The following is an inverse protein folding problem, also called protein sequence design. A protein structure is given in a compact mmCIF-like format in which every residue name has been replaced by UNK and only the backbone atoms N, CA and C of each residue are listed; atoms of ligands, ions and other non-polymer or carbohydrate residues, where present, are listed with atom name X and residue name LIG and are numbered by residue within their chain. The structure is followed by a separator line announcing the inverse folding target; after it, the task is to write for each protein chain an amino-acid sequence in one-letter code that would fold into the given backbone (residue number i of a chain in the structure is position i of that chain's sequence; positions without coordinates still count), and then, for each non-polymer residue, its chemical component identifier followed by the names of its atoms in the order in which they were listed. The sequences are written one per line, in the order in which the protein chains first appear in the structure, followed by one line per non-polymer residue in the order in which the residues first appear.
data_IF_698197196811
#
_entry.id   IF_698197196811
#
_cell.length_a   1.000
_cell.length_b   1.000
_cell.length_c   1.000
_cell.angle_alpha   90.00
_cell.angle_beta   90.00
_cell.angle_gamma   90.00
#
_symmetry.space_group_name_H-M   'P 1'
#
loop_
_entity.id
_entity.type
_entity.pdbx_description
1 polymer ?
#
# COMPACT_ATOMS: atom_id res chain seq x y z
N UNK A 1 -4.12 -0.15 34.41
CA UNK A 1 -2.60 0.57 33.32
C UNK A 1 -2.48 2.37 34.02
N UNK A 2 -1.45 2.12 33.95
CA UNK A 2 -1.45 4.30 34.03
C UNK A 2 -1.94 4.67 32.90
N UNK A 3 -2.14 6.08 33.35
CA UNK A 3 -2.81 6.58 31.94
C UNK A 3 -1.88 7.34 31.22
N UNK A 4 -1.86 7.90 29.96
CA UNK A 4 -0.90 8.55 29.32
C UNK A 4 -0.55 9.65 29.30
N UNK A 5 0.26 10.23 30.30
CA UNK A 5 -0.06 11.84 30.62
C UNK A 5 0.54 13.12 29.69
N UNK A 6 1.25 12.35 28.83
CA UNK A 6 1.73 13.51 28.04
C UNK A 6 1.69 13.20 26.45
N UNK A 7 1.49 13.69 24.92
CA UNK A 7 1.66 13.31 24.31
C UNK A 7 3.12 12.56 23.88
N UNK A 8 2.81 11.99 22.65
CA UNK A 8 4.41 10.76 22.12
C UNK A 8 5.45 12.39 21.39
N UNK A 9 6.41 11.96 21.57
CA UNK A 9 7.12 13.18 21.32
C UNK A 9 7.43 12.90 19.78
N UNK A 10 7.17 12.26 19.13
CA UNK A 10 7.04 11.85 17.38
C UNK A 10 6.10 12.31 16.93
N UNK A 11 4.96 13.22 17.85
CA UNK A 11 4.41 14.28 17.78
C UNK A 11 4.69 16.21 17.22
N UNK A 12 5.84 15.77 17.59
CA UNK A 12 6.24 17.07 18.12
C UNK A 12 6.30 18.01 16.43
N UNK A 13 6.62 17.17 15.51
CA UNK A 13 6.24 18.03 14.20
C UNK A 13 5.22 18.61 13.35
N UNK A 14 4.02 18.51 14.59
CA UNK A 14 2.69 19.02 13.78
C UNK A 14 2.67 20.07 14.92
N UNK A 15 3.06 20.95 15.21
CA UNK A 15 3.57 21.96 15.62
C UNK A 15 3.75 23.12 14.80
N UNK A 16 4.59 22.56 13.59
CA UNK A 16 4.46 23.16 12.32
C UNK A 16 4.19 22.89 11.32
N UNK A 17 3.16 22.50 11.25
CA UNK A 17 2.25 21.71 10.58
C UNK A 17 1.17 23.44 10.03
N UNK A 18 0.63 24.26 9.25
CA UNK A 18 -0.33 24.91 9.02
C UNK A 18 -1.59 24.44 8.64
N UNK A 19 -2.11 23.35 8.27
CA UNK A 19 -3.05 22.53 7.87
C UNK A 19 -3.97 22.49 8.97
N UNK A 20 -3.51 22.69 10.46
CA UNK A 20 -4.37 22.50 11.79
C UNK A 20 -4.43 23.60 12.33
N UNK A 21 -5.69 24.32 12.76
CA UNK A 21 -5.34 25.12 14.01
C UNK A 21 -4.53 24.79 15.17
N UNK A 22 -4.52 25.94 16.56
CA UNK A 22 -3.55 25.28 17.59
C UNK A 22 -4.41 24.11 18.36
N UNK A 23 -5.58 24.30 18.18
CA UNK A 23 -6.81 23.15 19.25
C UNK A 23 -6.90 22.18 18.05
N UNK A 24 -6.77 22.19 16.91
CA UNK A 24 -6.49 21.18 15.68
C UNK A 24 -5.60 20.25 16.19
N UNK A 25 -4.50 20.74 16.17
CA UNK A 25 -2.98 20.21 16.22
C UNK A 25 -3.09 19.42 18.15
N UNK A 26 -4.14 19.85 18.63
CA UNK A 26 -3.74 19.21 20.13
C UNK A 26 -4.39 18.19 19.92
N UNK A 27 -5.76 17.97 19.16
CA UNK A 27 -6.42 16.82 19.34
C UNK A 27 -6.12 16.14 18.34
N UNK A 28 -5.09 16.17 17.23
CA UNK A 28 -4.18 14.97 16.25
C UNK A 28 -3.22 14.61 17.39
N UNK A 29 -2.34 15.63 17.83
CA UNK A 29 -1.39 15.16 19.21
C UNK A 29 -2.21 13.95 19.66
N UNK A 30 -3.16 14.40 20.22
CA UNK A 30 -3.83 13.18 21.65
C UNK A 30 -4.62 12.08 20.48
N UNK A 31 -4.55 12.08 19.40
CA UNK A 31 -5.32 11.12 18.46
C UNK A 31 -4.27 10.05 18.14
N UNK A 32 -3.43 10.95 17.51
CA UNK A 32 -2.35 10.03 17.14
C UNK A 32 -1.39 9.40 18.39
N UNK A 33 -1.35 9.94 19.72
CA UNK A 33 -1.09 9.32 20.86
C UNK A 33 -1.81 8.06 20.84
N UNK A 34 -2.87 8.38 20.93
CA UNK A 34 -3.70 7.08 21.01
C UNK A 34 -4.03 6.19 20.12
N UNK A 35 -3.66 6.30 18.68
CA UNK A 35 -3.33 5.31 17.71
C UNK A 35 -2.22 3.91 18.28
N UNK A 36 -1.31 5.54 18.40
CA UNK A 36 0.02 4.14 18.69
C UNK A 36 0.23 3.75 20.26
N UNK A 37 -0.45 4.15 21.37
CA UNK A 37 -0.43 3.89 22.45
C UNK A 37 -1.13 2.88 23.47
N UNK A 38 -2.88 3.49 23.01
CA UNK A 38 -3.70 3.21 23.79
C UNK A 38 -4.54 1.53 23.54
N UNK A 39 -4.82 1.46 24.56
CA UNK A 39 -5.41 -0.54 23.77
C UNK A 39 -6.55 -0.54 22.69
N UNK A 40 -6.99 0.57 23.15
CA UNK A 40 -8.85 0.66 22.36
C UNK A 40 -8.89 1.90 21.41
N UNK A 41 -8.49 1.79 20.26
CA UNK A 41 -7.66 3.12 19.34
C UNK A 41 -9.42 4.11 18.68
N UNK A 42 -10.64 3.66 19.25
CA UNK A 42 -11.45 4.28 19.09
C UNK A 42 -11.35 5.80 19.70
N UNK A 43 -12.83 6.55 19.92
CA UNK A 43 -12.43 7.96 20.21
C UNK A 43 -12.73 7.68 21.67
N UNK A 44 -13.72 7.12 22.11
CA UNK A 44 -14.00 6.55 23.95
C UNK A 44 -12.62 5.85 24.08
N UNK A 45 -11.88 4.84 23.64
CA UNK A 45 -10.89 4.66 24.42
C UNK A 45 -9.48 5.25 24.64
N UNK A 46 -9.24 6.30 23.69
CA UNK A 46 -8.37 7.09 23.66
C UNK A 46 -8.25 7.54 24.60
N UNK A 47 -9.54 8.75 24.55
CA UNK A 47 -10.44 9.72 25.53
C UNK A 47 -10.04 9.14 27.20
N UNK A 48 -10.36 7.84 27.41
CA UNK A 48 -10.41 7.12 28.68
C UNK A 48 -8.60 7.08 28.87
N UNK A 49 -7.65 6.83 28.33
CA UNK A 49 -6.16 5.99 28.19
C UNK A 49 -5.43 7.50 28.42
N UNK A 50 -5.80 8.58 27.32
CA UNK A 50 -4.74 9.53 27.05
C UNK A 50 -5.04 10.97 27.76
N UNK A 51 -4.58 11.09 28.93
CA UNK A 51 -4.86 12.45 29.88
C UNK A 51 -5.47 13.87 29.16
N UNK A 52 -3.82 13.95 28.13
CA UNK A 52 -3.88 15.60 27.74
C UNK A 52 -5.93 15.64 26.67
N UNK A 53 -5.96 14.22 26.44
CA UNK A 53 -7.46 14.33 25.91
C UNK A 53 -8.38 15.02 26.50
N UNK A 54 -9.38 15.79 25.58
CA UNK A 54 -10.06 16.75 26.00
C UNK A 54 -11.59 15.73 26.61
N UNK A 55 -12.07 14.72 25.66
CA UNK A 55 -12.81 14.24 25.99
C UNK A 55 -13.52 13.46 24.39
N UNK A 56 -13.98 12.20 24.62
CA UNK A 56 -15.02 11.35 23.32
C UNK A 56 -15.79 12.30 22.42
N UNK A 57 -16.34 13.58 23.09
CA UNK A 57 -17.03 14.20 22.24
C UNK A 57 -16.48 15.11 21.22
N UNK A 58 -15.03 15.95 22.23
CA UNK A 58 -14.11 16.49 21.33
C UNK A 58 -13.16 15.85 19.83
N UNK A 59 -13.08 14.49 20.48
CA UNK A 59 -12.32 13.55 19.63
C UNK A 59 -13.38 13.29 18.24
N UNK A 60 -14.28 13.05 18.08
CA UNK A 60 -15.66 13.20 17.47
C UNK A 60 -15.80 13.91 16.74
N UNK A 61 -15.82 15.08 17.00
CA UNK A 61 -15.87 16.06 15.98
C UNK A 61 -14.68 16.60 15.82
N UNK A 62 -13.55 16.41 16.20
CA UNK A 62 -12.39 16.94 15.30
C UNK A 62 -12.01 16.30 14.17
N UNK A 63 -12.71 15.00 14.04
CA UNK A 63 -13.34 13.88 12.50
C UNK A 63 -14.08 14.46 12.20
N UNK A 64 -15.36 14.89 12.18
CA UNK A 64 -16.64 14.65 11.81
C UNK A 64 -16.99 16.47 11.76
N UNK A 65 -16.77 17.21 12.49
CA UNK A 65 -17.36 18.79 12.39
C UNK A 65 -16.61 20.13 12.28
N UNK A 66 -15.43 19.61 12.63
CA UNK A 66 -13.60 20.42 12.49
C UNK A 66 -13.41 20.42 10.69
N UNK A 67 -13.44 22.04 10.51
CA UNK A 67 -12.92 21.98 9.02
C UNK A 67 -11.32 22.31 9.31
N UNK A 68 -10.73 21.19 8.44
CA UNK A 68 -9.41 20.95 7.85
C UNK A 68 -9.00 19.75 7.10
N UNK A 69 -8.26 20.51 6.43
CA UNK A 69 -7.92 19.80 4.78
C UNK A 69 -6.96 18.66 4.97
N UNK A 70 -7.44 16.94 5.10
CA UNK A 70 -6.35 16.07 4.88
C UNK A 70 -5.72 15.50 3.94
N UNK A 71 -5.96 16.39 2.43
CA UNK A 71 -4.85 16.49 1.42
C UNK A 71 -3.37 17.43 2.00
N UNK A 72 -3.88 18.71 2.38
CA UNK A 72 -3.11 19.24 3.26
C UNK A 72 -2.25 18.79 4.09
N UNK A 73 -2.94 18.39 5.21
CA UNK A 73 -2.03 17.61 6.14
C UNK A 73 -1.22 16.30 5.51
N UNK A 74 -1.69 15.82 4.62
CA UNK A 74 -0.87 14.59 3.82
C UNK A 74 0.32 15.31 3.35
N UNK A 75 0.25 16.53 2.40
CA UNK A 75 1.44 16.70 1.93
C UNK A 75 2.33 17.36 2.91
N UNK A 76 1.92 17.94 4.18
CA UNK A 76 2.94 18.34 4.83
C UNK A 76 3.92 17.28 5.70
N UNK A 77 2.86 15.95 5.44
CA UNK A 77 3.43 14.68 6.79
C UNK A 77 4.18 14.24 5.76
N UNK A 78 4.26 14.27 3.93
CA UNK A 78 5.66 14.19 2.91
C UNK A 78 6.59 14.66 3.30
N UNK A 79 6.08 16.44 3.21
CA UNK A 79 7.30 16.69 3.41
C UNK A 79 8.10 16.86 4.74
N UNK A 80 7.45 16.71 5.83
CA UNK A 80 8.35 16.24 7.07
C UNK A 80 9.05 15.39 6.77
N UNK A 81 8.61 14.08 6.58
CA UNK A 81 9.80 13.19 5.62
C UNK A 81 11.24 13.13 4.93
N UNK A 82 10.65 14.44 4.13
CA UNK A 82 11.96 14.84 3.19
C UNK A 82 12.60 15.23 3.93
N UNK A 83 12.36 15.84 5.26
CA UNK A 83 13.05 17.02 5.94
C UNK A 83 14.06 15.89 6.56
N UNK A 84 13.68 14.44 6.53
CA UNK A 84 14.70 13.92 7.34
C UNK A 84 15.55 12.50 6.79
N UNK A 85 16.73 12.42 6.21
CA UNK A 85 17.90 11.57 5.73
C UNK A 85 17.13 9.93 5.67
N UNK A 86 17.10 9.47 6.40
CA UNK A 86 16.71 8.29 6.94
C UNK A 86 14.99 7.89 5.82
N UNK A 87 14.57 9.13 6.12
CA UNK A 87 12.82 8.46 5.44
C UNK A 87 13.09 9.44 4.21
N UNK A 88 13.74 10.49 3.98
CA UNK A 88 13.81 11.20 2.16
C UNK A 88 13.82 10.34 1.24
N UNK A 89 13.25 10.35 0.01
CA UNK A 89 12.76 9.61 -1.06
C UNK A 89 14.48 9.54 -1.94
N UNK A 90 14.66 8.03 -2.76
CA UNK A 90 15.42 7.65 -3.30
C UNK A 90 15.27 7.66 -5.17
N UNK A 91 15.40 7.71 -5.87
CA UNK A 91 15.44 8.06 -7.18
C UNK A 91 15.21 5.95 -6.93
N UNK A 92 16.29 5.45 -6.81
CA UNK A 92 16.36 3.62 -6.47
C UNK A 92 15.05 3.54 -5.65
N UNK A 93 14.18 4.26 -5.11
CA UNK A 93 13.27 3.43 -4.26
C UNK A 93 12.30 2.90 -5.45
N UNK A 94 11.20 2.37 -4.24
CA UNK A 94 10.19 1.88 -5.12
C UNK A 94 8.44 2.34 -4.47
N UNK A 95 7.40 2.39 -5.45
CA UNK A 95 6.10 2.84 -5.24
C UNK A 95 5.39 1.44 -5.69
N UNK A 96 4.70 1.04 -4.54
CA UNK A 96 3.72 -0.30 -4.11
C UNK A 96 2.61 0.34 -4.42
N UNK A 97 1.31 -0.33 -5.38
CA UNK A 97 0.07 -0.50 -5.24
C UNK A 97 -0.50 -1.57 -5.23
N UNK A 98 -1.04 -1.55 -4.03
CA UNK A 98 -1.93 -2.83 -3.24
C UNK A 98 -3.26 -2.36 -2.73
N UNK A 99 -4.36 -2.94 -2.46
CA UNK A 99 -5.50 -2.77 -1.61
C UNK A 99 -5.47 -3.24 -0.14
N UNK A 100 -6.33 -2.96 0.49
CA UNK A 100 -6.63 -3.55 1.81
C UNK A 100 -7.78 -3.47 2.46
N UNK A 101 -8.58 -4.58 2.80
CA UNK A 101 -9.85 -4.19 3.23
C UNK A 101 -9.62 -4.32 4.94
N UNK A 102 -10.78 -3.25 5.31
CA UNK A 102 -11.44 -2.65 6.59
C UNK A 102 -12.25 -3.38 7.09
N UNK A 103 -12.46 -4.16 8.27
CA UNK A 103 -13.66 -4.56 8.71
C UNK A 103 -14.93 -3.99 8.86
N UNK A 104 -16.08 -3.70 9.14
CA UNK A 104 -16.72 -2.72 9.42
C UNK A 104 -18.48 -3.26 10.01
N UNK A 105 -18.86 -3.17 10.72
CA UNK A 105 -20.04 -3.60 11.33
C UNK A 105 -21.30 -2.93 11.20
N UNK A 106 -21.14 -1.14 10.75
CA UNK A 106 -22.31 -0.61 10.07
C UNK A 106 -22.71 -0.73 8.98
N UNK A 107 -23.94 -0.76 8.47
CA UNK A 107 -24.61 -0.67 7.41
C UNK A 107 -24.43 0.75 6.43
N UNK A 108 -24.76 1.47 6.86
CA UNK A 108 -24.86 3.13 6.68
C UNK A 108 -23.62 3.57 5.80
N UNK A 109 -22.56 2.83 6.11
CA UNK A 109 -20.99 3.60 5.91
C UNK A 109 -21.26 3.86 4.37
N UNK A 110 -20.95 5.01 3.77
CA UNK A 110 -20.18 5.32 2.30
C UNK A 110 -19.14 4.23 2.03
N UNK A 111 -19.23 3.31 0.83
CA UNK A 111 -18.44 2.57 0.57
C UNK A 111 -17.90 1.13 1.11
N UNK A 112 -19.02 0.98 2.33
CA UNK A 112 -19.14 -0.45 3.14
C UNK A 112 -19.62 -1.43 2.06
N UNK A 113 -18.56 -2.61 1.97
CA UNK A 113 -19.66 -3.44 0.78
C UNK A 113 -19.09 -5.13 1.14
N UNK A 114 -19.22 -5.98 0.79
CA UNK A 114 -18.79 -7.28 0.73
C UNK A 114 -16.94 -7.60 -0.34
N UNK A 115 -16.05 -7.68 0.36
CA UNK A 115 -14.95 -7.64 0.02
C UNK A 115 -14.18 -9.10 0.23
N UNK A 116 -13.77 -9.62 -0.36
CA UNK A 116 -12.74 -10.73 -0.37
C UNK A 116 -11.83 -10.06 0.16
N UNK A 117 -11.29 -10.51 1.45
CA UNK A 117 -10.02 -10.76 2.25
C UNK A 117 -9.35 -11.92 1.60
N UNK A 118 -8.12 -10.84 1.55
CA UNK A 118 -7.09 -12.25 1.09
C UNK A 118 -6.20 -12.97 2.26
N UNK A 119 -6.02 -11.62 3.61
CA UNK A 119 -5.51 -12.54 4.35
C UNK A 119 -6.59 -13.46 5.44
N UNK A 120 -7.36 -13.05 5.65
CA UNK A 120 -8.83 -14.15 6.11
C UNK A 120 -9.00 -15.21 5.76
N UNK A 121 -8.68 -14.98 3.94
CA UNK A 121 -9.10 -16.47 3.07
C UNK A 121 -11.08 -16.14 2.50
N UNK A 122 -11.34 -15.42 3.80
CA UNK A 122 -13.03 -14.85 3.58
C UNK A 122 -13.77 -13.83 2.61
N UNK A 123 -14.91 -13.25 2.73
CA UNK A 123 -15.24 -12.91 2.20
C UNK A 123 -15.85 -11.41 3.50
N UNK A 124 -15.72 -10.66 3.70
CA UNK A 124 -15.55 -9.98 4.93
C UNK A 124 -16.78 -8.73 4.75
N UNK A 125 -17.55 -8.28 5.40
CA UNK A 125 -18.21 -6.62 5.54
C UNK A 125 -17.36 -5.64 5.48
N UNK A 126 -17.07 -5.09 4.76
CA UNK A 126 -16.44 -3.61 5.45
C UNK A 126 -16.06 -2.81 3.97
N UNK A 127 -14.84 -2.01 4.33
CA UNK A 127 -14.67 -0.43 3.84
C UNK A 127 -13.04 -1.39 2.80
N UNK A 128 -12.82 -1.00 0.94
CA UNK A 128 -11.53 -1.33 0.44
C UNK A 128 -10.64 -0.22 0.39
N UNK A 129 -9.64 0.28 0.79
CA UNK A 129 -8.26 0.97 0.26
C UNK A 129 -7.71 0.81 -0.68
N UNK A 130 -7.52 1.58 -1.53
CA UNK A 130 -5.97 1.25 -2.74
C UNK A 130 -5.15 2.57 -2.28
N UNK A 131 -4.12 1.52 -2.15
CA UNK A 131 -3.13 2.68 -1.46
C UNK A 131 -1.73 2.46 -1.95
N UNK A 132 -1.12 3.57 -1.87
CA UNK A 132 0.31 3.48 -2.87
C UNK A 132 1.16 4.09 -1.54
N UNK A 133 2.43 3.29 -1.63
CA UNK A 133 3.45 3.16 -0.70
C UNK A 133 4.72 3.18 -1.09
N UNK A 134 5.65 4.05 -0.30
CA UNK A 134 6.71 3.71 -0.76
C UNK A 134 7.92 3.06 0.03
N UNK A 135 8.89 2.51 -0.55
CA UNK A 135 9.73 1.72 0.32
C UNK A 135 11.25 1.83 -0.38
N UNK A 136 12.48 1.79 0.14
CA UNK A 136 13.94 1.70 -0.54
C UNK A 136 14.54 1.29 1.05
N UNK A 137 15.71 0.81 0.72
CA UNK A 137 16.24 0.31 1.82
C UNK A 137 16.87 0.41 3.19
N UNK A 138 16.33 1.78 3.55
CA UNK A 138 16.02 2.35 4.95
C UNK A 138 14.80 2.73 4.94
N UNK A 139 13.69 2.91 4.38
CA UNK A 139 12.23 3.20 5.53
C UNK A 139 11.50 2.64 4.28
N UNK A 140 10.23 2.81 4.99
CA UNK A 140 9.07 2.43 4.13
C UNK A 140 7.57 3.04 5.14
N UNK A 141 6.66 3.67 4.02
CA UNK A 141 5.80 4.06 4.38
C UNK A 141 4.57 5.07 3.47
N UNK A 142 3.25 5.10 4.16
CA UNK A 142 2.20 5.00 2.65
C UNK A 142 2.19 6.59 2.01
N UNK A 143 1.86 6.47 0.55
CA UNK A 143 2.08 7.76 0.18
C UNK A 143 0.70 8.83 0.47
N UNK A 144 -0.35 7.82 -0.42
CA UNK A 144 -2.19 8.11 0.15
C UNK A 144 -2.75 6.81 -0.68
N UNK A 145 -3.88 7.46 -0.24
CA UNK A 145 -4.88 6.02 -0.64
C UNK A 145 -6.44 6.63 -0.91
N UNK A 146 -6.78 5.47 -1.59
CA UNK A 146 -8.05 6.05 -2.36
C UNK A 146 -9.24 4.73 -1.73
N UNK A 147 -10.28 5.35 -1.51
CA UNK A 147 -11.59 4.26 -0.80
C UNK A 147 -12.52 3.76 -2.21
N UNK A 148 -12.45 2.41 -2.56
CA UNK A 148 -12.92 2.03 -3.40
C UNK A 148 -14.78 1.57 -3.01
N UNK A 149 -15.62 2.63 -3.60
CA UNK A 149 -16.52 2.26 -3.75
C UNK A 149 -17.37 1.02 -4.81
N UNK A 150 -18.21 0.37 -4.08
CA UNK A 150 -18.92 -0.71 -5.11
C UNK A 150 -20.27 -0.13 -5.29
N UNK A 151 -20.15 0.16 -6.37
CA UNK A 151 -21.72 0.50 -7.01
C UNK A 151 -22.08 -0.75 -7.38
N UNK A 152 -23.71 -0.81 -7.18
CA UNK A 152 -24.49 -1.84 -8.01
C UNK A 152 -25.15 -1.98 -9.31
N UNK A 153 -25.00 -0.67 -9.97
CA UNK A 153 -24.90 -0.15 -11.14
C UNK A 153 -24.00 -0.38 -12.18
N UNK A 154 -24.35 -0.97 -13.95
CA UNK A 154 -23.35 -1.51 -14.75
C UNK A 154 -22.66 -0.21 -14.96
N UNK A 155 -22.70 0.71 -14.84
CA UNK A 155 -21.52 1.70 -15.00
C UNK A 155 -20.44 1.36 -14.71
N UNK A 156 -19.27 1.07 -15.27
CA UNK A 156 -17.99 0.63 -15.20
C UNK A 156 -16.71 1.72 -14.77
N UNK A 157 -17.71 3.34 -14.09
CA UNK A 157 -16.85 4.08 -13.92
C UNK A 157 -15.64 3.96 -12.75
N UNK A 158 -15.69 3.45 -11.85
CA UNK A 158 -15.02 3.38 -10.42
C UNK A 158 -14.45 1.90 -10.47
N UNK A 159 -13.25 1.42 -10.96
CA UNK A 159 -12.59 0.29 -10.66
C UNK A 159 -11.58 0.54 -9.75
N UNK A 160 -10.80 -0.48 -9.35
CA UNK A 160 -9.66 -0.19 -8.43
C UNK A 160 -8.64 -0.17 -9.23
N UNK A 161 -8.23 -0.27 -10.70
CA UNK A 161 -7.32 0.36 -11.64
C UNK A 161 -7.51 1.73 -11.79
N UNK A 162 -8.77 2.32 -12.11
CA UNK A 162 -9.02 3.48 -12.21
C UNK A 162 -8.02 4.30 -10.86
N UNK A 163 -8.77 3.94 -9.67
CA UNK A 163 -8.35 4.79 -8.29
C UNK A 163 -6.56 4.69 -8.15
N UNK A 164 -6.48 3.55 -8.83
CA UNK A 164 -4.77 3.42 -8.57
C UNK A 164 -3.89 4.45 -10.35
N UNK A 165 -4.54 4.61 -11.08
CA UNK A 165 -4.22 5.50 -12.38
C UNK A 165 -3.99 6.92 -11.70
N UNK A 166 -5.48 7.22 -11.05
CA UNK A 166 -5.39 8.29 -10.15
C UNK A 166 -4.44 9.04 -9.21
N UNK A 167 -3.63 7.80 -8.41
CA UNK A 167 -3.01 7.87 -7.08
C UNK A 167 -1.81 7.94 -8.06
N UNK A 168 -1.35 7.31 -9.31
CA UNK A 168 0.23 7.36 -10.28
C UNK A 168 0.04 8.84 -10.80
N UNK A 169 -1.10 9.12 -11.15
CA UNK A 169 -0.74 10.55 -11.95
C UNK A 169 -0.85 11.65 -10.62
N UNK A 170 -1.32 11.50 -9.69
CA UNK A 170 -1.18 12.24 -8.35
C UNK A 170 0.14 12.48 -8.18
N UNK A 171 0.44 11.14 -8.02
CA UNK A 171 2.03 11.34 -7.53
C UNK A 171 3.48 11.46 -8.22
N UNK A 172 2.94 11.46 -10.14
CA UNK A 172 3.54 11.72 -10.99
C UNK A 172 3.67 13.27 -10.98
N UNK A 173 2.52 13.69 -11.22
CA UNK A 173 2.24 14.98 -11.69
C UNK A 173 1.86 16.11 -10.26
N UNK A 174 1.91 15.81 -8.93
CA UNK A 174 1.38 17.20 -7.80
C UNK A 174 2.85 16.61 -6.91
N UNK A 175 2.79 15.06 -6.37
CA UNK A 175 3.90 15.13 -5.54
C UNK A 175 5.30 14.82 -5.55
N UNK A 176 5.51 14.28 -6.88
CA UNK A 176 6.90 14.35 -7.33
C UNK A 176 7.51 13.53 -6.77
N UNK A 177 7.13 12.25 -6.53
CA UNK A 177 8.38 11.31 -5.86
C UNK A 177 9.17 10.58 -7.31
N UNK A 178 10.48 10.74 -6.14
CA UNK A 178 11.29 10.24 -7.60
C UNK A 178 11.44 8.91 -8.57
N UNK A 179 10.95 8.30 -7.02
CA UNK A 179 11.22 6.70 -7.33
C UNK A 179 10.86 6.15 -8.88
N UNK A 180 11.53 5.58 -9.68
CA UNK A 180 11.57 4.89 -10.96
C UNK A 180 10.39 3.85 -11.49
N UNK A 181 10.45 3.21 -10.10
CA UNK A 181 10.02 1.73 -10.66
C UNK A 181 8.61 1.19 -9.74
N UNK A 182 7.82 0.98 -10.30
CA UNK A 182 6.11 0.49 -9.58
C UNK A 182 6.34 -0.67 -9.44
N UNK A 183 5.72 -1.42 -8.22
CA UNK A 183 5.40 -2.67 -7.61
C UNK A 183 4.19 -2.88 -7.85
N UNK A 184 3.21 -4.02 -8.38
CA UNK A 184 2.19 -4.26 -8.18
C UNK A 184 2.22 -6.25 -7.91
N UNK A 185 0.90 -6.75 -7.00
CA UNK A 185 0.58 -7.71 -7.46
C UNK A 185 -0.10 -8.54 -8.18
N UNK A 186 -0.52 -9.87 -8.46
CA UNK A 186 -1.15 -10.19 -9.50
C UNK A 186 -2.40 -9.25 -10.25
N UNK A 187 -3.28 -8.97 -9.06
CA UNK A 187 -4.59 -8.49 -9.66
C UNK A 187 -4.13 -7.28 -10.36
N UNK A 188 -3.79 -6.41 -9.61
CA UNK A 188 -2.95 -5.02 -10.33
C UNK A 188 -2.23 -5.09 -11.54
N UNK A 189 -1.36 -5.77 -11.84
CA UNK A 189 -0.15 -6.18 -12.73
C UNK A 189 -1.17 -7.15 -14.01
N UNK A 190 -2.27 -7.48 -14.05
CA UNK A 190 -3.23 -7.68 -14.87
C UNK A 190 -4.30 -6.98 -15.50
N UNK A 191 -4.09 -5.56 -15.10
CA UNK A 191 -4.64 -4.69 -16.09
C UNK A 191 -3.31 -4.00 -17.08
N UNK A 192 -3.48 -4.27 -18.39
CA UNK A 192 -2.67 -3.78 -19.08
C UNK A 192 -2.89 -2.13 -19.35
N UNK A 193 -3.97 -1.39 -19.11
CA UNK A 193 -4.13 -0.07 -19.38
C UNK A 193 -3.55 0.73 -18.19
N UNK A 194 -3.30 -0.04 -16.31
CA UNK A 194 -2.68 0.50 -15.77
C UNK A 194 -1.01 0.40 -16.00
N UNK A 195 -0.85 -0.70 -16.30
CA UNK A 195 0.76 -1.08 -16.82
C UNK A 195 1.41 0.27 -17.90
N UNK A 196 0.28 0.53 -19.22
CA UNK A 196 0.44 1.63 -19.82
C UNK A 196 0.40 2.95 -19.36
N UNK A 197 0.07 3.15 -18.19
CA UNK A 197 -0.10 4.63 -17.40
C UNK A 197 1.19 5.07 -16.92
N UNK A 198 1.17 3.90 -16.41
CA UNK A 198 2.76 3.89 -15.81
C UNK A 198 4.03 3.82 -16.43
N UNK A 199 3.69 3.10 -17.91
CA UNK A 199 4.47 3.32 -18.92
C UNK A 199 4.60 5.30 -19.78
N UNK A 200 4.13 5.79 -19.56
CA UNK A 200 3.42 6.75 -20.01
C UNK A 200 4.15 7.46 -19.48
N UNK A 201 4.28 7.79 -17.89
CA UNK A 201 5.34 8.32 -17.60
C UNK A 201 6.92 8.24 -17.37
N UNK A 202 7.40 7.05 -18.23
CA UNK A 202 8.28 6.52 -18.53
C UNK A 202 8.81 5.78 -17.31
N UNK A 203 8.46 5.45 -16.40
CA UNK A 203 8.74 4.58 -15.35
C UNK A 203 8.73 3.00 -15.71
N UNK A 204 9.17 2.10 -14.59
CA UNK A 204 9.70 0.86 -15.03
C UNK A 204 8.75 0.12 -13.65
N UNK A 205 8.23 -0.78 -13.81
CA UNK A 205 7.17 -1.94 -13.15
C UNK A 205 7.99 -3.06 -13.47
N UNK A 206 7.46 -3.82 -11.93
CA UNK A 206 7.79 -5.31 -11.51
C UNK A 206 6.28 -5.87 -11.49
N UNK A 207 5.87 -6.85 -11.46
CA UNK A 207 4.70 -7.48 -11.40
C UNK A 207 4.67 -9.20 -11.69
N UNK A 208 3.80 -9.81 -10.74
CA UNK A 208 3.39 -10.99 -11.19
C UNK A 208 2.42 -11.35 -12.68
N UNK A 209 2.73 -12.01 -13.47
CA UNK A 209 1.91 -12.82 -14.40
C UNK A 209 0.89 -13.86 -13.97
N UNK A 210 -0.27 -14.02 -13.90
CA UNK A 210 -1.50 -15.20 -13.80
C UNK A 210 -0.97 -16.24 -14.43
N UNK A 211 -0.96 -17.00 -13.94
CA UNK A 211 -0.61 -18.25 -14.86
C UNK A 211 -1.46 -19.10 -15.99
N UNK A 212 -2.48 -18.16 -16.37
CA UNK A 212 -3.07 -18.13 -17.74
C UNK A 212 -2.86 -17.16 -18.31
N UNK A 213 -1.68 -16.08 -18.26
CA UNK A 213 -1.30 -15.08 -18.78
C UNK A 213 -0.50 -15.65 -20.25
N UNK A 214 -1.02 -15.19 -21.59
CA UNK A 214 -0.25 -15.81 -22.45
C UNK A 214 0.63 -15.38 -23.20
N UNK A 215 2.06 -15.62 -23.17
CA UNK A 215 3.13 -15.81 -23.48
C UNK A 215 3.63 -15.82 -25.35
N UNK A 216 4.05 -15.05 -25.72
CA UNK A 216 4.59 -16.09 -27.21
C UNK A 216 6.02 -16.37 -27.21
N UNK A 217 6.08 -17.50 -27.72
CA UNK A 217 7.21 -18.74 -27.50
C UNK A 217 7.28 -19.77 -28.36
N UNK A 218 8.42 -19.48 -29.36
CA UNK A 218 8.69 -20.08 -30.65
C UNK A 218 7.19 -19.95 -31.74
N UNK A 219 7.35 -18.66 -31.70
CA UNK A 219 6.14 -18.37 -32.89
C UNK A 219 4.38 -18.76 -32.19
N UNK A 220 4.29 -19.48 -31.09
CA UNK A 220 3.18 -19.83 -30.65
C UNK A 220 2.48 -19.01 -29.03
N UNK A 221 1.09 -18.44 -29.57
CA UNK A 221 0.98 -18.71 -28.07
C UNK A 221 0.43 -19.52 -27.19
N UNK A 222 1.15 -19.35 -25.83
CA UNK A 222 0.86 -20.53 -24.43
C UNK A 222 0.60 -19.54 -23.35
N UNK A 223 -0.16 -20.22 -22.82
CA UNK A 223 0.02 -20.12 -20.97
C UNK A 223 1.27 -20.17 -20.36
N UNK A 224 1.54 -19.02 -19.70
CA UNK A 224 3.01 -19.00 -18.62
C UNK A 224 2.83 -20.12 -18.07
N UNK A 225 2.12 -20.68 -17.56
CA UNK A 225 2.15 -22.12 -16.32
C UNK A 225 2.18 -23.10 -17.56
N UNK A 226 1.94 -23.46 -18.40
CA UNK A 226 2.73 -24.27 -20.04
C UNK A 226 3.83 -24.11 -20.23
N UNK A 227 4.02 -22.91 -20.40
CA UNK A 227 5.59 -22.23 -21.10
C UNK A 227 6.55 -23.05 -20.05
N UNK A 228 6.80 -23.23 -18.72
CA UNK A 228 7.18 -23.54 -17.51
C UNK A 228 7.86 -24.82 -17.49
N UNK A 229 6.87 -25.82 -17.97
CA UNK A 229 6.70 -27.05 -18.57
C UNK A 229 7.77 -27.57 -19.77
N UNK A 230 8.31 -26.38 -20.62
CA UNK A 230 8.71 -26.90 -21.57
C UNK A 230 10.03 -26.23 -21.95
N UNK A 231 10.07 -25.62 -20.47
CA UNK A 231 11.37 -24.99 -20.54
C UNK A 231 12.77 -25.52 -19.25
N UNK A 232 14.13 -25.02 -19.46
CA UNK A 232 15.32 -25.31 -18.49
C UNK A 232 14.96 -24.31 -17.68
N UNK A 233 15.01 -24.29 -15.82
CA UNK A 233 15.86 -23.45 -15.44
C UNK A 233 16.60 -23.94 -14.97
N UNK A 234 17.55 -22.75 -14.60
CA UNK A 234 19.15 -22.70 -13.98
C UNK A 234 19.18 -22.10 -12.78
N UNK A 235 19.65 -22.63 -11.63
CA UNK A 235 20.18 -22.32 -10.68
C UNK A 235 21.11 -21.42 -10.11
N UNK A 236 20.22 -20.14 -9.64
CA UNK A 236 21.66 -18.68 -9.01
C UNK A 236 20.85 -18.66 -8.16
N UNK A 237 22.22 -18.19 -7.17
CA UNK A 237 22.30 -17.74 -6.18
C UNK A 237 21.66 -15.96 -6.18
N UNK A 238 20.74 -15.38 -5.21
CA UNK A 238 20.02 -14.03 -5.23
C UNK A 238 20.03 -13.66 -3.50
N UNK A 239 20.49 -13.06 -3.03
CA UNK A 239 21.12 -12.94 -1.39
C UNK A 239 21.30 -14.07 -0.58
N UNK A 240 20.94 -14.52 -0.19
CA UNK A 240 21.22 -15.74 0.72
C UNK A 240 20.03 -17.34 0.43
N UNK A 241 19.60 -16.98 -0.96
CA UNK A 241 18.52 -18.05 -1.18
C UNK A 241 19.18 -18.35 -2.52
N UNK A 242 18.55 -19.56 -3.27
CA UNK A 242 19.04 -20.26 -4.02
C UNK A 242 17.16 -20.59 -5.13
N UNK A 243 17.93 -20.06 -6.04
CA UNK A 243 16.69 -19.96 -7.32
C UNK A 243 16.93 -21.19 -8.25
N UNK A 244 15.87 -21.57 -8.56
CA UNK A 244 15.63 -22.30 -10.33
C UNK A 244 15.04 -21.45 -11.33
N UNK A 245 16.19 -20.95 -12.13
CA UNK A 245 15.51 -19.73 -12.89
C UNK A 245 15.41 -19.59 -14.30
N UNK A 246 14.00 -19.29 -15.31
CA UNK A 246 14.01 -19.48 -16.94
C UNK A 246 13.99 -17.35 -16.58
N UNK A 247 14.37 -17.25 -17.85
CA UNK A 247 14.17 -15.55 -18.35
C UNK A 247 14.55 -15.47 -19.75
N UNK A 248 13.72 -14.86 -20.39
CA UNK A 248 13.66 -13.98 -21.55
C UNK A 248 13.14 -12.85 -21.62
N UNK A 249 13.26 -11.96 -22.80
CA UNK A 249 12.40 -11.16 -23.58
C UNK A 249 11.40 -11.60 -24.28
N UNK A 250 10.33 -11.54 -24.17
CA UNK A 250 9.19 -12.61 -24.99
C UNK A 250 7.70 -11.21 -24.90
N UNK A 251 6.90 -11.37 -25.62
CA UNK A 251 5.72 -10.90 -26.56
C UNK A 251 4.73 -11.88 -25.07
N UNK A 252 4.34 -10.32 -24.45
CA UNK A 252 3.11 -10.83 -23.82
C UNK A 252 1.76 -10.26 -24.03
N UNK A 253 0.84 -11.00 -24.34
CA UNK A 253 -0.82 -10.48 -24.66
C UNK A 253 -0.84 -8.82 -23.69
N UNK A 254 -1.55 -7.84 -24.30
CA UNK A 254 -1.76 -7.10 -23.96
C UNK A 254 -0.49 -6.04 -23.10
N UNK A 255 0.97 -6.58 -22.93
CA UNK A 255 2.02 -5.83 -22.55
C UNK A 255 2.90 -5.44 -23.67
N UNK A 256 2.75 -6.23 -24.56
CA UNK A 256 4.14 -6.20 -25.55
C UNK A 256 5.48 -7.03 -25.32
N UNK A 257 6.09 -6.34 -25.57
CA UNK A 257 7.45 -7.29 -25.19
C UNK A 257 7.67 -6.58 -23.96
N UNK A 258 8.08 -7.41 -22.77
CA UNK A 258 8.55 -7.89 -22.08
C UNK A 258 9.29 -8.53 -21.57
N UNK A 259 10.26 -8.76 -20.19
CA UNK A 259 11.11 -9.36 -19.84
C UNK A 259 10.20 -10.65 -19.00
N UNK A 260 10.39 -11.59 -19.29
CA UNK A 260 9.41 -12.99 -18.20
C UNK A 260 10.75 -13.69 -17.60
N UNK A 261 10.05 -13.17 -16.01
CA UNK A 261 10.84 -14.52 -15.44
C UNK A 261 10.15 -15.61 -14.69
N UNK A 262 10.79 -16.87 -15.10
CA UNK A 262 10.03 -17.90 -14.33
C UNK A 262 10.61 -17.99 -13.37
N UNK A 263 10.37 -18.48 -11.60
CA UNK A 263 11.20 -18.56 -10.90
C UNK A 263 10.88 -19.46 -9.69
N UNK A 264 11.71 -20.26 -9.19
CA UNK A 264 11.38 -20.97 -8.05
C UNK A 264 12.15 -20.68 -6.91
N UNK A 265 12.17 -21.01 -6.12
CA UNK A 265 13.26 -20.63 -4.62
C UNK A 265 13.47 -22.50 -4.17
N UNK A 266 14.14 -22.64 -4.15
CA UNK A 266 15.18 -24.06 -3.84
C UNK A 266 15.19 -23.88 -2.19
N UNK A 267 14.95 -25.15 -1.27
CA UNK A 267 14.27 -25.30 -0.20
C UNK A 267 14.28 -26.68 0.10
N UNK A 268 15.66 -26.99 1.15
CA UNK A 268 15.74 -27.98 2.09
C UNK A 268 14.70 -28.67 2.78
N UNK A 269 13.72 -28.01 2.94
CA UNK A 269 12.43 -28.58 3.99
C UNK A 269 11.67 -28.70 2.74
N UNK A 270 10.79 -30.47 2.61
CA UNK A 270 10.32 -31.14 1.63
C UNK A 270 8.72 -30.55 2.05
N UNK A 271 8.46 -30.15 3.22
CA UNK A 271 7.06 -29.79 3.82
C UNK A 271 6.88 -28.36 3.01
N UNK A 272 7.56 -27.47 2.42
CA UNK A 272 7.81 -25.96 2.18
C UNK A 272 7.34 -26.03 0.93
N UNK A 273 5.95 -25.78 0.58
CA UNK A 273 5.51 -25.47 -0.82
C UNK A 273 6.17 -23.91 -0.81
N UNK A 274 6.88 -24.38 -1.79
CA UNK A 274 7.58 -22.74 -3.04
C UNK A 274 7.26 -22.55 -4.25
N UNK A 275 5.65 -22.07 -4.41
CA UNK A 275 5.16 -22.00 -5.57
C UNK A 275 6.37 -20.97 -6.70
N UNK A 276 6.17 -21.54 -7.82
CA UNK A 276 6.95 -20.89 -9.27
C UNK A 276 6.18 -19.58 -9.01
N UNK A 277 6.73 -18.53 -9.33
CA UNK A 277 6.32 -17.21 -9.53
C UNK A 277 7.11 -16.76 -10.98
N UNK A 278 5.73 -16.63 -11.67
CA UNK A 278 6.03 -15.42 -12.82
C UNK A 278 6.05 -14.18 -13.16
N UNK A 279 7.40 -13.54 -12.82
CA UNK A 279 7.37 -12.23 -12.89
C UNK A 279 7.49 -11.85 -14.88
N UNK A 280 7.07 -10.39 -14.52
CA UNK A 280 7.03 -9.61 -15.85
C UNK A 280 7.54 -8.08 -15.58
N UNK A 281 8.65 -7.56 -16.24
CA UNK A 281 8.86 -6.21 -16.13
C UNK A 281 9.38 -5.66 -17.61
N UNK A 282 9.52 -4.20 -18.05
CA UNK A 282 9.54 -3.40 -19.08
C UNK A 282 10.95 -3.14 -19.05
N UNK A 283 11.81 -3.75 -17.97
CA UNK A 283 13.44 -2.96 -16.79
C UNK A 283 13.81 -4.27 -18.18
N UNK A 284 13.90 -4.58 -19.64
CA UNK A 284 14.42 -5.76 -20.16
C UNK A 284 15.67 -6.46 -19.75
N UNK A 285 16.63 -5.09 -19.66
CA UNK A 285 18.14 -5.90 -19.31
C UNK A 285 18.43 -5.78 -18.01
N UNK A 286 17.37 -5.69 -16.77
CA UNK A 286 17.86 -5.94 -15.76
C UNK A 286 18.41 -7.04 -15.39
N UNK A 287 19.45 -7.56 -14.46
CA UNK A 287 19.48 -8.91 -13.80
C UNK A 287 18.36 -9.92 -12.96
N UNK A 288 18.24 -11.09 -13.82
CA UNK A 288 16.97 -11.70 -13.05
C UNK A 288 16.83 -11.69 -11.63
N UNK A 289 18.30 -11.69 -10.87
CA UNK A 289 18.54 -11.53 -8.94
C UNK A 289 18.10 -10.04 -8.93
N UNK A 290 18.50 -9.44 -9.72
CA UNK A 290 17.56 -7.98 -9.24
C UNK A 290 16.20 -7.84 -9.75
N UNK A 291 15.66 -8.53 -10.43
CA UNK A 291 13.86 -8.57 -10.98
C UNK A 291 13.40 -9.14 -9.28
N UNK A 292 13.90 -9.87 -8.93
CA UNK A 292 13.55 -11.19 -7.46
C UNK A 292 14.34 -10.14 -6.81
N UNK A 293 14.61 -9.53 -5.89
CA UNK A 293 15.25 -8.52 -5.13
C UNK A 293 14.32 -7.36 -5.13
N UNK A 294 13.98 -6.48 -6.54
CA UNK A 294 13.18 -5.35 -6.65
C UNK A 294 11.65 -6.01 -6.49
N UNK A 295 11.06 -7.04 -6.54
CA UNK A 295 9.88 -7.82 -6.17
C UNK A 295 9.46 -7.78 -4.83
N UNK A 296 10.26 -8.26 -4.09
CA UNK A 296 10.55 -8.67 -2.49
C UNK A 296 9.96 -7.95 -1.55
N UNK A 297 10.46 -6.72 -2.16
CA UNK A 297 10.10 -5.33 -1.28
C UNK A 297 8.55 -4.81 -1.36
N UNK A 298 7.91 -5.96 -2.07
CA UNK A 298 6.28 -5.44 -2.47
C UNK A 298 5.86 -5.81 -0.77
N UNK A 299 6.53 -7.38 -0.23
CA UNK A 299 6.24 -7.50 0.79
C UNK A 299 5.85 -6.29 1.88
N UNK A 300 6.41 -5.31 1.96
CA UNK A 300 6.64 -4.31 2.69
C UNK A 300 5.13 -3.77 3.25
N UNK A 301 4.56 -3.47 2.40
CA UNK A 301 2.51 -3.37 2.37
C UNK A 301 2.37 -3.66 2.94
N UNK A 302 2.72 -5.14 2.69
CA UNK A 302 1.56 -6.05 3.68
C UNK A 302 2.32 -6.22 5.52
N UNK A 303 3.06 -5.75 5.40
CA UNK A 303 3.76 -5.45 7.10
C UNK A 303 3.23 -4.65 7.48
N UNK A 304 3.10 -3.13 6.30
CA UNK A 304 2.05 -2.19 7.03
C UNK A 304 0.93 -2.00 7.13
N UNK A 305 -0.03 -2.81 6.18
CA UNK A 305 -1.11 -3.64 6.57
C UNK A 305 -1.45 -3.98 7.56
N UNK A 306 -0.53 -5.22 7.75
CA UNK A 306 -0.70 -6.15 9.32
C UNK A 306 -0.49 -5.08 10.59
N UNK A 307 0.54 -4.29 10.33
CA UNK A 307 1.12 -2.85 11.66
C UNK A 307 -0.28 -2.31 11.93
N UNK A 308 -1.09 -1.75 10.78
CA UNK A 308 -2.36 -0.57 10.35
C UNK A 308 -3.35 -1.71 11.48
N UNK A 309 -3.74 -2.74 11.07
CA UNK A 309 -4.83 -3.22 11.42
C UNK A 309 -4.73 -3.74 13.26
N UNK A 310 -3.04 -4.07 13.58
CA UNK A 310 -3.08 -4.87 14.60
C UNK A 310 -2.73 -3.83 15.94
N UNK A 311 -2.24 -2.74 15.21
CA UNK A 311 -1.49 -1.75 16.10
C UNK A 311 -1.77 -0.20 16.10
N UNK A 312 -2.61 -0.25 14.83
CA UNK A 312 -2.64 1.46 14.63
C UNK A 312 -3.66 1.69 14.10
N UNK A 313 -5.12 0.92 14.31
CA UNK A 313 -6.76 0.77 14.70
C UNK A 313 -7.00 1.05 13.55
N UNK A 314 -6.23 0.64 11.93
CA UNK A 314 -6.92 1.10 10.52
C UNK A 314 -8.15 0.98 10.72
N UNK A 315 -8.75 -0.72 11.03
CA UNK A 315 -10.62 -1.28 11.55
C UNK A 315 -10.84 -0.27 12.04
N UNK A 316 -10.66 0.36 13.70
CA UNK A 316 -11.46 0.70 14.83
C UNK A 316 -12.19 1.71 14.65
N UNK A 317 -12.31 2.37 13.15
CA UNK A 317 -13.29 3.40 13.48
C UNK A 317 -14.35 3.43 13.74
N UNK A 318 -15.12 3.85 14.56
CA UNK A 318 -16.84 3.61 15.04
C UNK A 318 -17.29 4.63 14.24
N UNK A 319 -16.64 5.97 13.12
CA UNK A 319 -17.61 7.22 13.10
C UNK A 319 -17.88 6.78 12.03
N UNK A 320 -19.55 7.05 11.59
CA UNK A 320 -20.51 6.81 10.77
C UNK A 320 -20.32 7.90 9.48
N UNK A 321 -19.85 8.57 9.29
CA UNK A 321 -19.22 9.59 8.53
C UNK A 321 -18.30 9.14 7.74
N UNK A 322 -18.55 9.38 6.25
CA UNK A 322 -17.28 9.08 5.48
C UNK A 322 -16.43 9.90 5.43
N UNK A 323 -16.50 11.30 5.50
CA UNK A 323 -15.41 12.58 6.01
C UNK A 323 -14.62 11.96 7.05
N UNK A 324 -15.48 11.75 8.53
CA UNK A 324 -14.42 11.49 9.13
C UNK A 324 -14.11 9.50 9.44
N UNK A 325 -14.05 9.04 8.29
CA UNK A 325 -13.85 8.01 8.01
C UNK A 325 -12.24 8.06 7.48
N UNK A 326 -12.49 9.22 6.09
CA UNK A 326 -11.07 9.63 5.60
C UNK A 326 -10.32 10.34 6.24
N UNK A 327 -10.59 11.07 7.58
CA UNK A 327 -9.89 11.78 8.06
C UNK A 327 -9.21 10.69 9.46
N UNK A 328 -9.72 9.85 9.86
CA UNK A 328 -9.40 8.74 10.95
C UNK A 328 -7.92 7.99 9.98
N UNK A 329 -8.08 7.80 8.72
CA UNK A 329 -7.38 7.01 7.95
C UNK A 329 -6.04 7.68 7.42
N UNK A 330 -6.35 9.09 7.41
CA UNK A 330 -4.92 9.88 7.09
C UNK A 330 -4.49 10.29 8.58
N UNK A 331 -4.99 10.19 9.94
CA UNK A 331 -4.15 10.09 10.93
C UNK A 331 -3.76 9.23 11.37
N UNK A 332 -4.20 7.69 11.12
CA UNK A 332 -3.76 6.91 10.73
C UNK A 332 -1.95 6.55 9.92
N UNK A 333 -2.35 7.19 8.85
CA UNK A 333 -1.06 6.69 7.98
C UNK A 333 -0.53 8.45 8.46
N UNK A 334 -0.38 9.16 9.03
CA UNK A 334 0.79 9.87 9.51
C UNK A 334 1.27 9.32 10.77
N UNK A 335 -0.06 8.96 11.50
CA UNK A 335 0.75 7.71 12.94
C UNK A 335 1.61 7.30 12.38
N UNK A 336 2.03 6.03 11.25
CA UNK A 336 2.92 5.40 11.02
C UNK A 336 3.72 6.03 10.53
N UNK A 337 3.90 6.72 9.37
CA UNK A 337 5.30 7.81 9.64
C UNK A 337 5.72 8.31 10.24
N UNK A 338 5.03 9.02 11.04
CA UNK A 338 5.86 9.79 12.79
C UNK A 338 6.35 8.92 13.60
N UNK A 339 6.12 7.52 13.69
CA UNK A 339 6.80 6.26 14.60
C UNK A 339 7.99 6.23 13.38
N UNK A 340 8.28 6.58 12.17
CA UNK A 340 9.67 6.20 11.29
C UNK A 340 10.73 7.37 11.65
N UNK A 341 10.17 8.40 11.92
CA UNK A 341 11.09 9.81 12.31
C UNK A 341 11.94 9.19 13.51
#
# INVERSE_FOLDING_TARGET
MLPITNHLSCTEPLDEFESLSYHQTLHAKTYITGLAAARSKTCKGIAREVLPANSERALNKFLTEYDWDEKQLNHERLEELQNHGETRWSQDGYIIIDDSVTQRTGEELPGVGRFYDHSEGETVWGQNLVYAFYTDDKTAYPLTFRQYEKRDDEDEDETKYKLAREIITELEDEVGVPADTYLFDAWFAHDSGLIKHVESYGKDWVGPLRSNRQVTYDNEEIRVDALEERIDKTEREVDDDTYKIWTQKRPVSKLGEVKVLIAEKVTDDEDEENPVKYLATNKIDAPSAHVIRTYSYRWRIETFFEDSKQDLGLGDCEVRDGEGASRHWHLQMLTYSLLRL
#
